data_IF_802834028316
#
_entry.id   IF_802834028316
#
_cell.length_a   1.000
_cell.length_b   1.000
_cell.length_c   1.000
_cell.angle_alpha   90.00
_cell.angle_beta   90.00
_cell.angle_gamma   90.00
#
_symmetry.space_group_name_H-M   'P 1'
#
loop_
_entity.id
_entity.type
_entity.pdbx_description
1 polymer ?
#
# COMPACT_ATOMS: atom_id res chain seq x y z
N UNK A 1 14.37 -7.83 16.47
CA UNK A 1 13.97 -6.60 16.15
C UNK A 1 13.13 -6.19 14.61
N UNK A 2 14.00 -6.39 13.88
CA UNK A 2 13.53 -5.79 12.62
C UNK A 2 12.45 -6.63 11.87
N UNK A 3 12.73 -7.56 11.63
CA UNK A 3 11.71 -8.93 11.62
C UNK A 3 10.07 -8.51 11.83
N UNK A 4 10.17 -8.63 13.55
CA UNK A 4 9.00 -8.25 14.12
C UNK A 4 8.56 -7.00 13.75
N UNK A 5 9.22 -5.85 13.71
CA UNK A 5 9.01 -4.31 13.55
C UNK A 5 8.12 -4.12 11.93
N UNK A 6 8.96 -5.01 10.95
CA UNK A 6 8.37 -5.25 9.59
C UNK A 6 7.21 -5.95 9.42
N UNK A 7 7.04 -6.99 9.69
CA UNK A 7 5.92 -7.61 10.38
C UNK A 7 4.50 -6.72 10.45
N UNK A 8 4.94 -6.27 12.25
CA UNK A 8 3.82 -4.69 12.71
C UNK A 8 3.41 -3.85 11.63
N UNK A 9 4.40 -3.44 10.70
CA UNK A 9 4.48 -2.57 10.13
C UNK A 9 3.31 -2.75 8.35
N UNK A 10 3.25 -4.16 8.11
CA UNK A 10 3.10 -4.49 6.94
C UNK A 10 1.12 -4.66 7.17
N UNK A 11 1.21 -5.39 8.76
CA UNK A 11 0.10 -5.79 9.17
C UNK A 11 -0.77 -4.40 9.01
N UNK A 12 -0.35 -3.49 10.27
CA UNK A 12 -1.20 -2.06 10.16
C UNK A 12 -1.24 -1.00 8.71
N UNK A 13 -0.10 -1.66 7.77
CA UNK A 13 -0.45 -0.97 6.32
C UNK A 13 -1.87 -1.49 5.32
N UNK A 14 -1.50 -2.82 5.92
CA UNK A 14 -2.63 -3.64 4.96
C UNK A 14 -4.13 -3.36 5.67
N UNK A 15 -4.38 -3.18 6.94
CA UNK A 15 -5.47 -2.61 7.43
C UNK A 15 -5.78 -1.84 7.07
N UNK A 16 -5.12 -0.51 7.72
CA UNK A 16 -5.56 1.15 7.09
C UNK A 16 -5.62 0.76 5.59
N UNK A 17 -5.06 0.18 4.79
CA UNK A 17 -5.36 0.31 3.18
C UNK A 17 -6.69 -0.15 2.84
N UNK A 18 -7.19 -1.20 3.49
CA UNK A 18 -8.52 -2.54 3.40
C UNK A 18 -9.57 -1.11 4.05
N UNK A 19 -9.42 -0.45 5.27
CA UNK A 19 -10.07 0.32 5.66
C UNK A 19 -10.72 1.73 4.81
N UNK A 20 -9.03 2.38 4.40
CA UNK A 20 -9.03 3.28 3.65
C UNK A 20 -9.74 3.15 2.44
N UNK A 21 -10.00 2.01 1.73
CA UNK A 21 -10.39 1.64 0.21
C UNK A 21 -11.87 1.34 0.45
N UNK A 22 -12.33 0.54 1.69
CA UNK A 22 -13.78 0.34 1.95
C UNK A 22 -14.46 1.46 2.52
N UNK A 23 -13.77 2.51 3.15
CA UNK A 23 -14.56 4.30 3.26
C UNK A 23 -14.41 4.58 2.22
N UNK A 24 -13.25 4.67 1.33
CA UNK A 24 -13.46 5.66 -0.03
C UNK A 24 -15.17 5.21 -0.73
N UNK A 25 -14.81 3.59 -1.20
CA UNK A 25 -15.92 2.80 -1.43
C UNK A 25 -17.49 3.47 -1.36
N UNK A 26 -17.47 3.83 0.30
CA UNK A 26 -18.82 3.91 0.98
C UNK A 26 -18.76 5.43 0.35
N UNK A 27 -18.15 6.20 0.40
CA UNK A 27 -18.24 7.45 0.60
C UNK A 27 -18.62 7.98 -1.11
N UNK A 28 -17.99 7.22 -2.11
CA UNK A 28 -18.75 7.42 -3.53
C UNK A 28 -19.89 7.05 -3.78
N UNK A 29 -20.57 5.60 -2.92
CA UNK A 29 -21.69 5.03 -2.83
C UNK A 29 -22.78 6.09 -2.05
N UNK A 30 -22.57 6.88 -1.40
CA UNK A 30 -23.27 7.70 -0.56
C UNK A 30 -22.65 9.29 -0.47
N UNK A 31 -21.94 9.33 -1.88
CA UNK A 31 -22.02 10.83 -2.05
C UNK A 31 -21.59 11.75 -0.82
N UNK A 32 -20.97 11.19 -0.08
CA UNK A 32 -20.39 11.95 0.98
C UNK A 32 -19.14 12.37 1.10
N UNK A 33 -18.63 13.10 1.85
CA UNK A 33 -17.17 13.65 2.48
C UNK A 33 -16.58 13.42 3.25
N UNK A 34 -15.43 12.89 2.79
CA UNK A 34 -14.78 12.48 4.11
C UNK A 34 -14.38 13.15 5.80
N UNK A 35 -14.66 12.10 6.21
CA UNK A 35 -14.56 12.83 7.89
C UNK A 35 -13.33 12.51 8.63
N UNK A 36 -12.72 12.71 9.76
CA UNK A 36 -11.51 12.96 10.33
C UNK A 36 -11.17 11.43 10.72
N UNK A 37 -11.77 10.37 10.83
CA UNK A 37 -11.63 8.82 10.72
C UNK A 37 -10.99 8.48 9.02
N UNK A 38 -11.08 8.80 8.06
CA UNK A 38 -10.76 8.77 6.36
C UNK A 38 -9.49 9.39 6.51
N UNK A 39 -9.01 10.32 7.39
CA UNK A 39 -7.76 11.06 7.23
C UNK A 39 -6.95 10.37 7.99
N UNK A 40 -7.27 10.20 9.46
CA UNK A 40 -6.38 9.43 9.83
C UNK A 40 -6.03 7.36 9.14
N UNK A 41 -6.74 6.69 8.81
CA UNK A 41 -6.69 5.40 7.88
C UNK A 41 -5.36 6.12 6.37
N UNK A 42 -5.78 7.06 6.10
CA UNK A 42 -4.86 7.75 4.85
C UNK A 42 -3.74 7.89 5.18
N UNK A 43 -3.76 8.91 6.66
CA UNK A 43 -2.31 8.95 7.40
C UNK A 43 -1.50 7.83 7.73
N UNK A 44 -2.21 6.79 8.27
CA UNK A 44 -1.69 5.50 8.96
C UNK A 44 -0.93 5.11 7.17
N UNK A 45 -1.80 4.87 6.16
CA UNK A 45 -1.47 4.05 4.75
C UNK A 45 -0.12 4.67 4.44
N UNK A 46 -0.16 6.23 4.09
CA UNK A 46 0.60 6.74 4.23
C UNK A 46 2.31 6.88 4.61
N UNK A 47 1.99 6.59 6.04
CA UNK A 47 3.25 6.53 7.10
C UNK A 47 3.62 5.32 6.67
N UNK A 48 2.76 4.18 7.38
CA UNK A 48 3.32 2.43 7.20
C UNK A 48 3.89 2.12 6.17
N UNK A 49 3.38 2.55 5.03
CA UNK A 49 4.36 1.94 3.73
C UNK A 49 5.37 2.79 3.29
N UNK A 50 6.31 3.55 3.42
CA UNK A 50 7.64 3.84 3.19
C UNK A 50 8.56 2.70 4.58
N UNK A 51 7.70 2.66 5.67
CA UNK A 51 8.32 2.06 6.75
C UNK A 51 8.02 0.32 6.49
N UNK A 52 7.09 -0.09 6.00
CA UNK A 52 7.11 -1.29 5.68
C UNK A 52 8.31 -2.01 4.59
N UNK A 53 8.35 -1.15 3.42
CA UNK A 53 8.88 -0.72 2.55
C UNK A 53 10.55 -1.14 2.94
N UNK A 54 10.89 -0.17 3.66
CA UNK A 54 12.26 0.56 4.17
C UNK A 54 12.61 -0.94 4.90
N UNK A 55 11.93 -1.25 6.11
CA UNK A 55 12.41 -2.20 7.04
C UNK A 55 12.40 -3.64 6.19
N UNK A 56 11.79 -4.05 4.97
CA UNK A 56 11.78 -5.06 3.95
C UNK A 56 12.79 -5.12 3.30
N UNK A 57 13.58 -4.16 2.96
CA UNK A 57 14.54 -3.66 2.46
C UNK A 57 16.09 -3.75 3.22
N UNK A 58 15.95 -3.58 4.55
CA UNK A 58 17.23 -3.95 5.46
C UNK A 58 16.71 -5.08 5.64
N UNK A 59 15.72 -5.84 5.80
CA UNK A 59 16.04 -7.96 5.88
C UNK A 59 16.78 -8.39 4.93
N UNK A 60 15.82 -7.28 3.53
CA UNK A 60 16.61 -8.15 1.86
C UNK A 60 18.60 -7.88 1.64
N UNK A 61 18.84 -7.17 2.58
CA UNK A 61 20.01 -6.52 2.87
C UNK A 61 20.96 -7.73 3.39
N UNK A 62 20.46 -7.67 4.94
CA UNK A 62 21.17 -9.22 5.90
C UNK A 62 20.98 -10.31 5.58
N UNK A 63 20.21 -11.06 4.54
CA UNK A 63 19.80 -11.87 4.24
C UNK A 63 20.54 -12.54 3.02
N UNK A 64 21.09 -11.53 2.47
CA UNK A 64 21.21 -11.85 0.38
C UNK A 64 20.20 -12.72 -0.08
N UNK A 65 18.96 -11.76 0.05
CA UNK A 65 17.75 -12.89 -0.37
C UNK A 65 17.63 -12.11 -1.80
N UNK A 66 16.46 -12.44 -2.64
CA UNK A 66 16.70 -12.61 -3.61
C UNK A 66 15.60 -10.89 -3.68
N UNK A 67 15.38 -10.40 -5.01
CA UNK A 67 14.36 -8.68 -4.66
C UNK A 67 13.03 -8.60 -5.26
N UNK A 68 12.92 -10.56 -5.62
CA UNK A 68 11.68 -10.81 -6.03
C UNK A 68 10.95 -12.09 -6.17
N UNK A 69 9.31 -12.54 -5.54
CA UNK A 69 8.87 -11.34 -6.00
C UNK A 69 7.98 -9.89 -4.78
N UNK A 70 8.49 -10.94 -3.42
CA UNK A 70 7.67 -10.11 -2.61
C UNK A 70 8.63 -8.54 -2.26
N UNK A 71 9.95 -8.40 -2.26
CA UNK A 71 10.45 -7.10 -2.25
C UNK A 71 10.00 -5.86 -3.20
N UNK A 72 9.93 -6.44 -4.32
CA UNK A 72 9.42 -5.62 -5.82
C UNK A 72 7.85 -5.45 -4.86
N UNK A 73 6.80 -6.18 -4.78
CA UNK A 73 5.54 -6.12 -4.66
C UNK A 73 5.08 -4.79 -3.47
N UNK A 74 6.20 -5.00 -2.66
CA UNK A 74 5.97 -3.90 -1.17
C UNK A 74 6.53 -2.59 -1.79
N UNK A 75 7.11 -2.10 -2.66
CA UNK A 75 8.12 -1.36 -3.14
C UNK A 75 7.38 -0.48 -4.67
N UNK A 76 6.16 -1.24 -5.41
CA UNK A 76 5.36 -1.08 -6.10
C UNK A 76 4.49 0.10 -5.75
N UNK A 77 3.50 0.13 -4.84
CA UNK A 77 2.76 0.93 -4.18
C UNK A 77 3.27 2.35 -4.01
N UNK A 78 4.39 2.40 -3.56
CA UNK A 78 5.51 3.99 -4.13
C UNK A 78 5.37 4.26 -5.35
N UNK A 79 5.73 3.30 -6.18
CA UNK A 79 6.19 3.99 -7.81
C UNK A 79 4.26 3.97 -8.52
N UNK A 80 3.56 3.56 -8.28
CA UNK A 80 1.88 3.48 -8.59
C UNK A 80 1.56 5.22 -7.98
N UNK A 81 1.89 5.42 -6.89
CA UNK A 81 1.57 7.20 -6.65
C UNK A 81 2.04 8.17 -7.58
N UNK A 82 2.77 8.07 -8.04
CA UNK A 82 3.21 8.97 -9.00
C UNK A 82 2.72 8.89 -10.61
N UNK A 83 2.64 7.26 -10.92
CA UNK A 83 2.58 6.50 -12.04
C UNK A 83 1.14 7.15 -12.50
N UNK A 84 -0.02 7.02 -11.29
CA UNK A 84 -1.23 7.37 -11.93
C UNK A 84 -1.55 8.24 -11.93
N UNK A 85 -0.74 9.30 -11.34
CA UNK A 85 -1.01 10.75 -11.46
C UNK A 85 -0.46 11.42 -12.60
N UNK A 86 1.09 10.80 -13.41
CA UNK A 86 1.24 11.02 -14.40
C UNK A 86 0.36 11.03 -15.61
N UNK A 87 -0.53 9.59 -15.48
CA UNK A 87 -1.19 8.69 -16.72
C UNK A 87 -3.09 9.89 -16.24
N UNK A 88 -3.09 10.53 -15.48
CA UNK A 88 -4.25 11.37 -15.15
C UNK A 88 -3.89 12.80 -16.13
N UNK A 89 -2.43 13.14 -16.34
CA UNK A 89 -2.34 14.21 -16.55
C UNK A 89 -2.59 13.66 -18.38
N UNK A 90 -1.82 12.85 -18.35
CA UNK A 90 -1.56 13.00 -20.01
C UNK A 90 -3.08 12.64 -20.58
N UNK A 91 -3.52 11.78 -20.24
CA UNK A 91 -5.05 11.59 -20.54
C UNK A 91 -6.40 12.66 -20.27
N UNK A 92 -5.54 13.56 -19.72
CA UNK A 92 -6.38 15.03 -19.06
C UNK A 92 -7.79 14.53 -18.18
N UNK A 93 -7.67 13.31 -17.70
CA UNK A 93 -8.39 12.50 -17.11
C UNK A 93 -8.12 12.80 -15.49
N UNK A 94 -8.20 13.60 -15.45
CA UNK A 94 -8.21 13.76 -13.35
C UNK A 94 -8.93 13.31 -12.45
N UNK A 95 -10.04 13.55 -13.02
CA UNK A 95 -11.03 13.26 -12.13
C UNK A 95 -11.98 11.85 -12.11
N UNK A 96 -11.32 11.06 -13.69
CA UNK A 96 -11.83 9.84 -13.73
C UNK A 96 -11.17 8.61 -12.95
N UNK A 97 -11.97 7.76 -12.41
CA UNK A 97 -11.65 7.08 -11.16
C UNK A 97 -11.01 7.33 -10.05
N UNK A 98 -11.25 8.39 -9.28
CA UNK A 98 -10.68 8.42 -8.01
C UNK A 98 -10.38 6.99 -7.34
N UNK A 99 -11.14 5.98 -7.07
CA UNK A 99 -11.10 4.84 -6.87
C UNK A 99 -9.76 3.85 -7.55
N UNK A 100 -9.56 4.26 -8.94
CA UNK A 100 -8.05 3.13 -9.15
C UNK A 100 -7.04 3.24 -8.44
N UNK A 101 -6.27 3.99 -7.92
CA UNK A 101 -5.18 4.25 -7.14
C UNK A 101 -5.51 3.47 -5.39
N UNK A 102 -5.86 3.60 -4.83
CA UNK A 102 -6.05 3.20 -3.64
C UNK A 102 -6.95 1.19 -3.98
N UNK A 103 -7.36 1.12 -5.08
CA UNK A 103 -7.89 -0.69 -5.59
C UNK A 103 -6.52 -1.00 -6.16
N UNK A 104 -5.61 -0.55 -7.05
CA UNK A 104 -4.10 -1.23 -7.42
C UNK A 104 -2.84 -1.35 -6.00
N UNK A 105 -3.10 0.14 -5.66
CA UNK A 105 -2.44 -0.13 -4.23
C UNK A 105 -2.75 -1.42 -3.34
N UNK A 106 -4.39 -1.35 -2.74
CA UNK A 106 -4.09 -2.40 -1.71
C UNK A 106 -4.64 -3.89 -3.01
N UNK A 107 -4.31 -4.25 -3.93
CA UNK A 107 -3.62 -5.36 -5.02
C UNK A 107 -2.71 -5.90 -4.78
N UNK A 108 -1.43 -4.80 -4.90
CA UNK A 108 -0.28 -4.65 -4.49
C UNK A 108 -0.17 -5.26 -2.82
N UNK A 109 -0.59 -4.26 -2.40
CA UNK A 109 -0.08 -4.39 -0.40
C UNK A 109 -0.62 -6.16 -0.48
N UNK A 110 -1.39 -6.48 -1.05
CA UNK A 110 -1.96 -7.95 -0.52
C UNK A 110 -1.33 -8.98 -0.95
N UNK A 111 -0.52 -8.55 -2.26
CA UNK A 111 0.04 -9.35 -3.14
C UNK A 111 1.47 -9.62 -2.62
N UNK A 112 1.79 -8.46 -1.75
CA UNK A 112 3.08 -8.40 -0.94
C UNK A 112 2.90 -8.99 0.54
N UNK A 113 1.80 -9.09 0.76
CA UNK A 113 1.67 -9.61 1.90
C UNK A 113 1.67 -11.44 1.96
N UNK A 114 0.58 -11.88 0.84
CA UNK A 114 0.66 -13.23 0.47
C UNK A 114 1.62 -13.69 -0.12
N UNK A 115 2.58 -13.31 -0.61
CA UNK A 115 3.80 -13.49 -0.75
C UNK A 115 5.23 -13.34 0.54
N UNK A 116 5.01 -12.75 1.72
CA UNK A 116 5.72 -12.30 2.93
C UNK A 116 5.19 -13.88 3.07
N UNK A 117 3.91 -14.11 3.19
CA UNK A 117 3.64 -15.32 4.27
C UNK A 117 3.71 -17.11 3.65
N UNK A 118 3.95 -16.67 2.49
CA UNK A 118 4.52 -18.24 1.74
C UNK A 118 6.06 -18.34 1.25
N UNK A 119 6.84 -17.00 1.51
CA UNK A 119 8.01 -17.09 1.23
C UNK A 119 8.86 -16.77 2.00
N UNK A 120 8.17 -15.83 3.23
CA UNK A 120 9.52 -15.66 4.41
C UNK A 120 8.62 -15.81 5.76
N UNK A 121 7.84 -16.68 5.86
CA UNK A 121 7.23 -17.64 7.31
C UNK A 121 7.89 -18.57 7.88
N UNK A 122 9.23 -18.61 7.05
CA UNK A 122 10.59 -19.99 7.45
C UNK A 122 11.61 -18.93 8.14
#
# INVERSE_FOLDING_TARGET
MVKLLHAISGLILFSAHALFLARALYLIRRHSKPGRIDRLFRLLSLLFLPIAAGTGFLLLLKINGTFFPHPLLGILPLATIPLVNLLRIIFKKKKEAPWLLPVVNFLLILSALITGLIFLGD
#
